data_IF_066426466027
#
_entry.id   IF_066426466027
#
_cell.length_a   1.000
_cell.length_b   1.000
_cell.length_c   1.000
_cell.angle_alpha   90.00
_cell.angle_beta   90.00
_cell.angle_gamma   90.00
#
_symmetry.space_group_name_H-M   'P 1'
#
loop_
_entity.id
_entity.type
_entity.pdbx_description
1 polymer ?
#
# COMPACT_ATOMS: atom_id res chain seq x y z
N UNK A 1 3.00 14.89 -3.10
CA UNK A 1 2.23 15.10 -3.97
C UNK A 1 0.94 14.55 -4.26
N UNK A 2 -0.26 14.67 -4.43
CA UNK A 2 -1.35 13.60 -4.57
C UNK A 2 -1.63 13.60 -5.85
N UNK A 3 -1.13 12.49 -6.61
CA UNK A 3 -1.72 11.89 -8.02
C UNK A 3 -2.14 10.90 -8.07
N UNK A 4 -1.33 10.92 -9.60
CA UNK A 4 -0.91 9.32 -10.35
C UNK A 4 0.30 8.58 -9.83
N UNK A 5 -0.09 7.70 -9.08
CA UNK A 5 1.59 6.85 -9.06
C UNK A 5 1.93 6.00 -9.91
N UNK A 6 3.06 6.48 -10.60
CA UNK A 6 4.13 5.38 -11.35
C UNK A 6 5.21 4.88 -10.83
N UNK A 7 5.20 3.46 -11.16
CA UNK A 7 6.16 2.73 -10.30
C UNK A 7 7.65 2.88 -10.61
N UNK A 8 7.46 3.60 -11.93
CA UNK A 8 9.33 3.93 -12.18
C UNK A 8 10.15 4.86 -11.38
N UNK A 9 8.95 5.87 -10.92
CA UNK A 9 9.68 6.71 -9.60
C UNK A 9 10.00 5.59 -8.55
N UNK A 10 9.64 5.01 -8.38
CA UNK A 10 10.47 3.64 -7.48
C UNK A 10 11.56 2.49 -7.85
N UNK A 11 12.07 2.49 -8.99
CA UNK A 11 12.86 1.82 -9.04
C UNK A 11 13.98 1.80 -8.47
N UNK A 12 14.28 0.53 -8.54
CA UNK A 12 15.11 0.10 -7.35
C UNK A 12 14.80 -0.01 -5.91
N UNK A 13 13.68 0.32 -5.57
CA UNK A 13 12.72 0.30 -4.45
C UNK A 13 11.80 -1.01 -3.95
N UNK A 14 11.68 -1.49 -2.90
CA UNK A 14 10.72 -2.51 -2.81
C UNK A 14 9.35 -1.66 -2.85
N UNK A 15 8.12 -1.96 -3.14
CA UNK A 15 7.27 -1.14 -3.40
C UNK A 15 5.95 -2.16 -2.36
N UNK A 16 5.58 -1.60 -1.01
CA UNK A 16 3.94 -2.19 -0.62
C UNK A 16 3.18 -0.98 -1.39
N UNK A 17 1.90 -1.86 -2.32
CA UNK A 17 1.33 -0.74 -2.96
C UNK A 17 -0.07 -1.73 -1.99
N UNK A 18 -0.46 -0.82 -1.45
CA UNK A 18 -2.48 -0.70 -0.62
C UNK A 18 -3.51 -0.09 -1.36
N UNK A 19 -4.42 -1.11 -1.95
CA UNK A 19 -5.58 -0.44 -2.34
C UNK A 19 -6.51 -0.27 -1.64
N UNK A 20 -7.48 0.75 -1.56
CA UNK A 20 -7.72 1.60 -0.04
C UNK A 20 -8.97 2.31 -0.54
N UNK A 21 -9.91 3.09 0.45
CA UNK A 21 -10.76 3.34 0.06
C UNK A 21 -11.61 3.57 1.51
N UNK A 22 -11.76 5.06 1.64
CA UNK A 22 -12.65 5.80 3.49
C UNK A 22 -13.74 4.65 3.32
N UNK A 23 -14.77 4.23 2.78
CA UNK A 23 -15.83 2.84 3.01
C UNK A 23 -15.25 1.53 3.41
N UNK A 24 -14.06 1.08 3.31
CA UNK A 24 -13.36 0.02 3.38
C UNK A 24 -13.10 0.07 5.51
N UNK A 25 -13.90 -0.77 5.82
CA UNK A 25 -13.35 -0.78 7.14
C UNK A 25 -11.87 -1.73 8.05
N UNK A 26 -11.77 -2.66 6.89
CA UNK A 26 -10.22 -3.08 7.02
C UNK A 26 -9.17 -2.05 6.65
N UNK A 27 -9.16 -1.37 5.64
CA UNK A 27 -8.30 -0.15 5.24
C UNK A 27 -8.04 0.50 6.25
N UNK A 28 -9.34 0.85 7.16
CA UNK A 28 -8.56 1.56 8.46
C UNK A 28 -7.87 1.29 9.57
N UNK A 29 -7.55 -0.11 9.52
CA UNK A 29 -7.33 -1.04 10.50
C UNK A 29 -5.63 -1.09 10.20
N UNK A 30 -5.42 -1.14 8.83
CA UNK A 30 -4.29 -1.22 8.02
C UNK A 30 -3.51 -0.11 7.94
N UNK A 31 -3.67 1.08 8.37
CA UNK A 31 -3.13 2.39 8.06
C UNK A 31 -2.04 2.17 9.11
N UNK A 32 -1.98 2.51 10.22
CA UNK A 32 -1.22 2.12 11.90
C UNK A 32 -0.18 1.29 11.06
N UNK A 33 -0.57 -0.25 10.70
CA UNK A 33 0.58 -1.04 10.67
C UNK A 33 1.44 -0.59 9.47
N UNK A 34 0.40 0.09 8.12
CA UNK A 34 1.63 0.56 7.21
C UNK A 34 2.30 1.78 7.40
N UNK A 35 1.95 2.84 8.44
CA UNK A 35 2.83 3.96 9.21
C UNK A 35 4.29 3.10 9.84
N UNK A 36 3.81 1.84 10.17
CA UNK A 36 4.74 1.37 10.78
C UNK A 36 6.01 0.65 10.22
N UNK A 37 5.51 -0.23 8.94
CA UNK A 37 6.65 0.01 8.03
C UNK A 37 6.93 0.77 7.54
N UNK A 38 6.40 1.51 7.20
CA UNK A 38 7.25 2.75 6.14
C UNK A 38 8.24 3.28 7.18
N UNK A 39 8.16 3.74 8.96
CA UNK A 39 9.07 4.16 9.52
C UNK A 39 10.22 3.34 9.65
N UNK A 40 10.11 1.74 9.76
CA UNK A 40 10.80 0.94 10.47
C UNK A 40 11.72 0.24 8.90
N UNK A 41 11.24 0.10 7.74
CA UNK A 41 11.68 -0.49 7.04
C UNK A 41 12.13 0.64 5.62
N UNK A 42 11.77 2.33 5.78
CA UNK A 42 11.76 2.98 5.06
C UNK A 42 13.50 3.21 4.20
N UNK A 43 14.47 3.55 5.27
CA UNK A 43 15.74 3.50 5.50
C UNK A 43 16.44 1.83 4.52
N UNK A 44 15.93 0.92 4.35
CA UNK A 44 16.01 0.00 4.44
C UNK A 44 15.89 -0.31 2.66
N UNK A 45 14.91 0.52 2.08
CA UNK A 45 14.46 0.66 0.89
C UNK A 45 12.90 0.43 0.48
N UNK A 46 12.50 0.18 1.36
CA UNK A 46 10.89 -0.18 1.51
C UNK A 46 9.86 1.52 1.33
N UNK A 47 9.28 1.42 0.44
CA UNK A 47 8.28 2.45 -0.05
C UNK A 47 7.20 1.80 -0.12
N UNK A 48 6.22 2.07 1.01
CA UNK A 48 4.77 1.82 1.59
C UNK A 48 4.14 3.50 0.27
N UNK A 49 3.02 2.65 -0.43
CA UNK A 49 2.19 3.41 -1.75
C UNK A 49 0.64 3.29 -1.17
N UNK A 50 -0.23 3.71 -0.53
CA UNK A 50 -1.54 3.75 -1.46
C UNK A 50 -2.71 4.63 -2.36
N UNK A 51 -3.32 3.66 -2.69
CA UNK A 51 -3.75 4.10 -4.10
C UNK A 51 -5.33 4.08 -3.52
N UNK A 52 -5.74 5.49 -3.61
CA UNK A 52 -7.04 5.45 -2.95
C UNK A 52 -7.95 5.63 -4.12
N UNK A 53 -9.20 4.69 -3.84
CA UNK A 53 -10.02 4.12 -4.94
C UNK A 53 -11.17 4.96 -4.98
N UNK A 54 -11.59 5.80 -3.88
CA UNK A 54 -12.82 6.77 -3.53
C UNK A 54 -13.07 7.65 -5.46
N UNK A 55 -14.61 7.52 -5.53
CA UNK A 55 -15.05 8.48 -6.21
C UNK A 55 -14.95 9.90 -6.29
N UNK A 56 -14.80 10.41 -4.80
CA UNK A 56 -14.63 12.03 -4.40
C UNK A 56 -13.54 11.84 -3.05
N UNK A 57 -12.71 13.02 -4.00
CA UNK A 57 -11.73 13.00 -3.49
C UNK A 57 -11.80 13.71 -1.66
N UNK A 58 -13.17 14.06 -1.37
CA UNK A 58 -13.07 14.95 -0.17
C UNK A 58 -13.24 13.70 0.89
N UNK A 59 -13.95 12.45 0.48
CA UNK A 59 -14.22 11.08 1.23
C UNK A 59 -13.04 10.75 1.96
N UNK A 60 -11.86 10.83 0.76
CA UNK A 60 -10.91 10.27 1.04
C UNK A 60 -10.00 11.83 2.12
N UNK A 61 -10.12 12.50 1.83
CA UNK A 61 -9.46 13.64 2.67
C UNK A 61 -10.33 13.46 4.16
N UNK A 62 -11.63 13.68 4.01
CA UNK A 62 -11.71 12.92 5.93
C UNK A 62 -11.42 11.90 6.13
N UNK A 63 -10.73 11.13 5.36
CA UNK A 63 -10.53 9.68 6.07
C UNK A 63 -9.15 9.86 6.86
N UNK A 64 -8.26 10.68 5.75
CA UNK A 64 -6.86 10.78 6.04
C UNK A 64 -6.73 11.89 7.38
N UNK A 65 -7.87 12.61 7.51
CA UNK A 65 -7.63 13.85 8.61
C UNK A 65 -8.06 12.79 9.98
N UNK A 66 -8.74 11.95 9.67
CA UNK A 66 -9.12 11.37 11.04
C UNK A 66 -8.00 9.77 11.12
N UNK A 67 -7.59 9.07 9.75
CA UNK A 67 -6.42 8.11 10.47
C UNK A 67 -5.33 8.80 8.66
N UNK A 68 -4.44 9.34 9.62
CA UNK A 68 -3.06 10.09 8.90
C UNK A 68 -2.47 8.46 8.36
N UNK A 69 -1.66 8.73 7.00
CA UNK A 69 -0.80 8.52 6.31
C UNK A 69 0.58 9.01 6.53
N UNK A 70 1.53 7.99 7.07
CA UNK A 70 3.17 8.78 7.22
C UNK A 70 3.73 7.85 5.58
N UNK A 71 2.99 7.60 4.88
CA UNK A 71 3.71 6.81 3.32
C UNK A 71 2.90 7.75 2.08
N UNK A 72 3.37 7.05 1.16
CA UNK A 72 2.99 8.39 -0.19
C UNK A 72 1.08 7.69 -0.40
N UNK A 73 0.23 8.57 -0.82
CA UNK A 73 -0.75 8.86 -1.72
C UNK A 73 -0.98 8.79 -3.07
N UNK A 74 -1.43 8.22 -3.76
CA UNK A 74 -2.13 8.40 -4.88
C UNK A 74 -3.73 8.84 -4.84
N UNK A 75 -4.01 8.56 -6.04
CA UNK A 75 -5.73 8.96 -6.65
C UNK A 75 -5.82 8.37 -7.51
N UNK A 76 -7.32 7.34 -7.69
CA UNK A 76 -7.13 6.59 -9.22
C UNK A 76 -8.49 6.63 -8.74
N UNK A 77 -9.44 7.54 -8.96
CA UNK A 77 -10.64 7.26 -9.18
C UNK A 77 -11.48 6.60 -10.18
N UNK A 78 -10.61 6.49 -11.57
CA UNK A 78 -11.56 5.57 -12.52
C UNK A 78 -11.08 4.46 -12.27
N UNK A 79 -10.07 4.01 -11.16
CA UNK A 79 -9.81 2.25 -11.25
C UNK A 79 -9.12 2.33 -12.15
N UNK A 80 -8.40 2.33 -12.37
CA UNK A 80 -7.33 1.74 -13.58
C UNK A 80 -6.19 0.80 -13.01
N UNK A 81 -5.81 1.09 -12.19
CA UNK A 81 -4.73 0.58 -11.54
C UNK A 81 -5.33 -1.09 -11.17
N UNK A 82 -6.13 -0.88 -10.46
CA UNK A 82 -6.85 -2.14 -9.95
C UNK A 82 -7.07 -3.09 -11.30
N UNK A 83 -7.87 -2.84 -12.05
CA UNK A 83 -7.60 -3.77 -13.21
C UNK A 83 -6.65 -4.15 -14.19
N UNK A 84 -5.61 -3.25 -14.05
CA UNK A 84 -4.24 -3.75 -14.29
C UNK A 84 -3.59 -4.96 -14.16
N UNK A 85 -3.45 -4.58 -12.34
CA UNK A 85 -3.51 -5.97 -11.41
C UNK A 85 -4.51 -6.88 -11.13
N UNK A 86 -5.05 -7.08 -11.75
CA UNK A 86 -6.51 -8.11 -11.76
C UNK A 86 -7.20 -7.82 -9.87
N UNK A 87 -6.91 -6.58 -9.50
CA UNK A 87 -7.74 -6.64 -8.35
C UNK A 87 -9.13 -6.67 -8.06
N UNK A 88 -9.90 -7.81 -7.45
CA UNK A 88 -11.16 -7.92 -7.37
C UNK A 88 -11.77 -7.49 -5.90
N UNK A 89 -11.56 -7.12 -4.91
CA UNK A 89 -11.61 -6.32 -3.52
C UNK A 89 -10.90 -5.59 -2.69
N UNK A 90 -11.10 -4.83 -1.91
CA UNK A 90 -10.35 -3.76 -0.85
C UNK A 90 -10.26 -4.89 0.46
N UNK A 91 -9.27 -4.67 1.26
CA UNK A 91 -7.61 -4.12 0.65
C UNK A 91 -7.07 -5.26 0.33
N UNK A 92 -6.57 -4.85 -1.24
CA UNK A 92 -5.50 -5.95 -1.53
C UNK A 92 -4.57 -4.96 -1.64
N UNK A 93 -3.27 -5.86 -1.49
CA UNK A 93 -1.64 -5.08 -1.51
C UNK A 93 -1.31 -6.04 -2.17
N UNK A 94 0.19 -5.79 -2.96
CA UNK A 94 0.51 -6.22 -3.61
C UNK A 94 2.56 -5.48 -3.32
N UNK A 95 3.47 -6.68 -3.21
CA UNK A 95 4.60 -6.11 -2.32
C UNK A 95 5.29 -6.00 -4.07
N UNK A 96 6.52 -5.41 -4.61
CA UNK A 96 6.27 -5.13 -5.68
C UNK A 96 8.15 -5.07 -5.25
N UNK A 97 9.21 -5.91 -6.31
CA UNK A 97 10.66 -5.89 -6.17
C UNK A 97 11.34 -4.74 -6.53
N UNK A 98 12.43 -4.76 -6.39
CA UNK A 98 12.93 -2.91 -6.81
C UNK A 98 13.17 -2.77 -8.86
N UNK A 99 12.79 -4.41 -9.24
CA UNK A 99 12.94 -4.67 -11.04
C UNK A 99 11.95 -4.51 -11.40
N UNK A 100 10.33 -3.71 -10.61
CA UNK A 100 8.99 -4.06 -11.09
C UNK A 100 8.49 -5.11 -10.89
N UNK A 101 8.63 -6.23 -10.43
CA UNK A 101 8.13 -7.44 -10.51
C UNK A 101 7.34 -7.87 -9.20
N UNK A 102 6.14 -8.32 -9.62
CA UNK A 102 5.29 -8.28 -8.15
C UNK A 102 5.72 -9.71 -7.69
N UNK A 103 5.95 -9.77 -6.18
CA UNK A 103 6.26 -10.59 -5.89
C UNK A 103 5.23 -11.04 -4.79
N UNK A 104 4.40 -10.35 -4.53
CA UNK A 104 2.80 -11.53 -3.20
C UNK A 104 1.97 -9.88 -3.89
N UNK A 105 0.63 -10.95 -3.52
CA UNK A 105 -0.26 -10.69 -3.84
C UNK A 105 -1.66 -10.74 -2.38
N UNK A 106 -2.30 -10.17 -1.90
CA UNK A 106 -2.82 -10.18 -0.69
C UNK A 106 -3.90 -9.61 -0.38
N UNK A 107 -5.05 -10.30 -0.35
CA UNK A 107 -6.31 -10.12 -0.39
C UNK A 107 -6.76 -9.71 1.03
N UNK A 108 -7.68 -8.68 1.56
CA UNK A 108 -8.06 -8.05 2.64
C UNK A 108 -6.62 -8.09 3.81
N UNK A 109 -7.26 -7.88 5.41
CA UNK A 109 -6.19 -7.63 6.08
C UNK A 109 -7.11 -7.46 7.42
N UNK A 110 -6.27 -8.93 8.11
CA UNK A 110 -6.91 -9.25 9.55
C UNK A 110 -5.89 -9.50 10.25
N UNK A 111 -5.67 -9.65 11.90
CA UNK A 111 -5.12 -9.33 12.58
C UNK A 111 -4.04 -10.42 12.51
N UNK A 112 -3.73 -11.68 12.14
CA UNK A 112 -2.91 -12.30 11.67
C UNK A 112 -2.07 -12.51 10.41
N UNK A 113 -2.65 -10.86 9.59
CA UNK A 113 -1.99 -10.89 7.98
C UNK A 113 -0.39 -9.87 8.55
N UNK A 114 -0.59 -9.08 9.49
CA UNK A 114 0.56 -8.50 9.93
C UNK A 114 1.97 -9.01 9.97
N UNK A 115 1.98 -10.44 10.67
CA UNK A 115 3.08 -11.23 10.92
C UNK A 115 3.95 -11.30 9.73
N UNK A 116 2.88 -12.09 9.10
CA UNK A 116 3.08 -12.61 7.54
C UNK A 116 3.31 -11.85 6.72
N UNK A 117 2.68 -10.58 6.34
CA UNK A 117 2.93 -9.43 5.61
C UNK A 117 4.56 -8.58 6.30
N UNK A 118 4.79 -8.52 7.46
CA UNK A 118 5.99 -8.44 7.57
C UNK A 118 7.31 -9.01 7.49
N UNK A 119 6.96 -10.22 7.50
CA UNK A 119 7.69 -11.19 7.16
C UNK A 119 8.22 -11.08 5.54
N UNK A 120 6.76 -11.35 4.85
CA UNK A 120 7.27 -10.90 3.50
C UNK A 120 8.43 -9.70 2.87
N UNK A 121 7.57 -8.86 3.63
CA UNK A 121 8.61 -7.51 3.20
C UNK A 121 10.03 -7.64 3.91
N UNK A 122 10.54 -8.49 5.14
CA UNK A 122 12.03 -8.54 5.07
C UNK A 122 12.43 -9.45 3.99
N UNK A 123 11.74 -10.35 4.15
CA UNK A 123 12.20 -11.05 2.64
C UNK A 123 12.51 -10.81 1.38
N UNK A 124 11.67 -10.08 1.21
CA UNK A 124 12.08 -8.72 -0.12
C UNK A 124 13.40 -7.67 -0.03
N UNK A 125 13.23 -7.48 1.05
CA UNK A 125 14.61 -6.13 1.68
C UNK A 125 15.67 -7.32 1.89
N UNK A 126 15.61 -8.16 1.52
CA UNK A 126 16.60 -9.58 2.25
C UNK A 126 17.29 -9.19 3.61
N UNK A 127 16.69 -8.58 4.22
CA UNK A 127 16.55 -8.58 6.01
C UNK A 127 16.67 -10.08 6.79
N UNK A 128 18.31 -10.16 7.51
CA UNK A 128 18.08 -11.06 8.23
C UNK A 128 17.52 -11.33 9.89
N UNK A 129 16.95 -12.28 10.17
CA UNK A 129 16.20 -11.99 11.62
C UNK A 129 17.09 -12.82 12.37
#
# INVERSE_FOLDING_TARGET
QQGTVQLSAYKGKTVYLDFWASWCGPCKESFPWMNDMQKRYGAKGLRVVGVNLDQKPEDAKAFLASTPAQFDIAFDSAGQAPKQYGVKGMPTSLLIGPDGKVLMVHQGFKADSREELERQIKQALRIKE
#
